data_IF_147086293821
#
_entry.id   IF_147086293821
#
_cell.length_a   1.000
_cell.length_b   1.000
_cell.length_c   1.000
_cell.angle_alpha   90.00
_cell.angle_beta   90.00
_cell.angle_gamma   90.00
#
_symmetry.space_group_name_H-M   'P 1'
#
loop_
_entity.id
_entity.type
_entity.pdbx_description
1 polymer ?
#
# COMPACT_ATOMS: atom_id res chain seq x y z
N UNK A 1 32.33 10.93 63.93
CA UNK A 1 31.41 9.75 63.12
C UNK A 1 30.14 10.80 62.63
N UNK A 2 30.80 11.29 61.45
CA UNK A 2 30.03 12.26 60.44
C UNK A 2 28.94 11.62 59.64
N UNK A 3 27.79 11.35 59.99
CA UNK A 3 26.76 10.87 59.42
C UNK A 3 26.10 11.55 57.79
N UNK A 4 26.35 10.71 56.97
CA UNK A 4 25.92 11.40 55.28
C UNK A 4 24.41 11.32 55.43
N UNK A 5 23.61 12.89 54.83
CA UNK A 5 22.35 11.80 54.64
C UNK A 5 22.13 11.36 53.39
N UNK A 6 21.38 10.40 53.04
CA UNK A 6 20.95 9.64 52.03
C UNK A 6 19.43 10.37 50.82
N UNK A 7 19.43 10.87 49.81
CA UNK A 7 19.36 11.83 48.86
C UNK A 7 17.74 10.79 48.69
N UNK A 8 16.43 11.24 48.29
CA UNK A 8 15.48 10.77 47.67
C UNK A 8 15.37 9.99 46.14
N UNK A 9 15.34 8.92 46.24
CA UNK A 9 14.89 8.35 45.11
C UNK A 9 13.77 9.08 44.39
N UNK A 10 13.91 9.66 43.59
CA UNK A 10 12.68 10.20 42.23
C UNK A 10 12.59 8.95 41.16
N UNK A 11 11.23 8.63 41.46
CA UNK A 11 10.70 7.38 40.42
C UNK A 11 10.53 8.33 39.07
N UNK A 12 11.00 7.47 37.84
CA UNK A 12 10.44 8.34 36.93
C UNK A 12 9.25 8.70 36.38
N UNK A 13 8.28 9.65 35.99
CA UNK A 13 7.15 9.79 35.58
C UNK A 13 6.76 8.84 34.36
N UNK A 14 5.63 8.44 35.00
CA UNK A 14 4.76 7.60 34.14
C UNK A 14 4.28 7.81 32.86
N UNK A 15 4.90 7.01 31.84
CA UNK A 15 4.32 7.24 30.25
C UNK A 15 2.53 7.55 30.75
N UNK A 16 2.51 8.78 29.74
CA UNK A 16 1.19 9.15 29.09
C UNK A 16 0.32 7.82 28.64
N UNK A 17 -1.05 7.78 29.25
CA UNK A 17 -1.50 6.52 28.36
C UNK A 17 -2.04 6.61 26.79
N UNK A 18 -1.62 5.80 26.32
CA UNK A 18 -1.67 5.60 24.56
C UNK A 18 -2.85 6.61 23.81
N UNK A 19 -3.06 6.98 22.93
CA UNK A 19 -4.49 7.64 23.04
C UNK A 19 -5.07 6.37 22.38
N UNK A 20 -6.07 5.89 22.58
CA UNK A 20 -6.80 4.89 22.46
C UNK A 20 -6.96 5.15 20.45
N UNK A 21 -6.54 4.10 19.95
CA UNK A 21 -5.98 3.25 18.72
C UNK A 21 -8.07 4.49 17.98
N UNK A 22 -8.22 4.90 17.19
CA UNK A 22 -9.12 5.26 16.74
C UNK A 22 -9.57 3.29 15.67
N UNK A 23 -10.68 3.36 16.15
CA UNK A 23 -11.21 1.98 15.41
C UNK A 23 -11.56 2.30 14.35
N UNK A 24 -11.53 1.56 13.04
CA UNK A 24 -12.19 1.79 11.51
C UNK A 24 -13.49 2.20 11.74
N UNK A 25 -14.66 2.65 10.96
CA UNK A 25 -15.70 3.09 10.71
C UNK A 25 -16.06 1.76 10.03
N UNK A 26 -16.10 0.41 10.42
CA UNK A 26 -16.89 -0.26 9.83
C UNK A 26 -15.80 -1.97 10.38
N UNK A 27 -16.13 -2.79 9.62
CA UNK A 27 -15.30 -4.49 9.77
C UNK A 27 -14.39 -4.73 9.20
N UNK A 28 -13.32 -4.58 9.15
CA UNK A 28 -11.92 -4.62 8.15
C UNK A 28 -12.29 -5.94 7.88
N UNK A 29 -12.10 -6.14 6.57
CA UNK A 29 -12.39 -7.39 5.54
C UNK A 29 -11.13 -8.17 5.19
N UNK A 30 -10.03 -7.35 4.90
CA UNK A 30 -8.62 -7.42 4.69
C UNK A 30 -8.05 -6.67 5.29
N UNK A 31 -6.61 -6.63 5.84
CA UNK A 31 -5.43 -6.10 6.15
C UNK A 31 -4.24 -6.88 5.75
N UNK A 32 -3.09 -6.00 5.73
CA UNK A 32 -2.00 -6.74 6.02
C UNK A 32 -0.44 -5.73 6.31
N UNK A 33 0.19 -6.36 6.11
CA UNK A 33 1.86 -5.17 6.16
C UNK A 33 2.46 -5.44 4.62
N UNK A 34 2.37 -3.94 4.40
CA UNK A 34 2.87 -3.66 2.66
C UNK A 34 4.26 -2.87 3.44
N UNK A 35 4.55 -1.95 1.67
CA UNK A 35 5.36 -1.38 1.74
C UNK A 35 7.19 -2.09 2.34
N UNK A 36 7.87 -1.17 2.78
CA UNK A 36 9.41 -1.76 2.29
C UNK A 36 9.80 -3.50 3.28
N UNK A 37 8.76 -3.86 4.17
CA UNK A 37 8.75 -5.04 4.45
C UNK A 37 8.34 -5.87 3.51
N UNK A 38 7.25 -5.74 3.17
CA UNK A 38 6.41 -6.88 1.90
C UNK A 38 7.25 -7.24 0.79
N UNK A 39 8.30 -5.98 0.52
CA UNK A 39 8.78 -5.89 -0.64
C UNK A 39 10.85 -6.77 -0.37
N UNK A 40 10.21 -7.14 0.80
CA UNK A 40 12.08 -7.42 1.15
C UNK A 40 13.10 -6.57 1.35
N UNK A 41 12.77 -5.11 0.81
CA UNK A 41 13.73 -4.11 1.30
C UNK A 41 13.74 -3.41 2.53
N UNK A 42 12.81 -3.92 3.79
CA UNK A 42 13.23 -3.42 4.98
C UNK A 42 14.56 -3.16 5.77
N UNK A 43 14.82 -2.43 6.61
CA UNK A 43 16.15 -2.57 7.29
C UNK A 43 15.52 -2.15 8.48
N UNK A 44 16.99 -2.44 9.88
CA UNK A 44 16.80 -1.89 11.22
C UNK A 44 16.19 -0.59 11.53
N UNK A 45 14.73 -0.48 12.04
CA UNK A 45 13.93 0.87 12.03
C UNK A 45 13.67 1.44 11.33
N UNK A 46 13.29 0.67 10.07
CA UNK A 46 12.35 0.65 8.76
C UNK A 46 10.39 0.65 9.57
N UNK A 47 10.02 1.46 9.51
CA UNK A 47 8.39 1.40 10.08
C UNK A 47 7.86 0.52 9.20
N UNK A 48 6.51 0.08 9.66
CA UNK A 48 5.81 -0.93 9.58
C UNK A 48 4.20 -0.34 8.89
N UNK A 49 4.40 -0.38 7.51
CA UNK A 49 3.51 0.06 6.70
C UNK A 49 2.15 -0.70 6.87
N UNK A 50 0.92 -0.48 6.82
CA UNK A 50 0.05 -1.50 7.07
C UNK A 50 -1.07 -0.79 5.92
N UNK A 51 -1.55 -1.48 5.20
CA UNK A 51 -2.67 -1.17 3.93
C UNK A 51 -3.96 -2.34 4.55
N UNK A 52 -5.30 -1.65 4.39
CA UNK A 52 -6.51 -2.67 4.11
C UNK A 52 -7.70 -2.23 3.26
N UNK A 53 -8.80 -2.63 3.45
CA UNK A 53 -9.87 -2.63 3.17
C UNK A 53 -11.03 -2.74 4.51
N UNK A 54 -12.06 -1.93 4.61
CA UNK A 54 -13.24 -1.81 5.72
C UNK A 54 -14.31 -2.01 4.89
N UNK A 55 -15.46 -2.50 5.24
CA UNK A 55 -17.20 -2.51 4.71
C UNK A 55 -17.38 -1.47 6.12
N UNK A 56 -18.01 -0.30 4.99
CA UNK A 56 -19.03 0.39 6.45
C UNK A 56 -20.49 0.10 6.19
N UNK A 57 -21.01 0.51 7.53
CA UNK A 57 -22.55 -0.35 7.52
C UNK A 57 -23.17 0.37 6.27
N UNK A 58 -24.06 -0.65 5.69
CA UNK A 58 -24.40 -0.08 4.39
C UNK A 58 -25.47 1.06 4.21
N UNK A 59 -26.12 1.09 5.31
CA UNK A 59 -27.45 2.03 5.60
C UNK A 59 -26.59 3.24 5.98
N UNK A 60 -25.35 3.52 6.07
CA UNK A 60 -24.67 4.82 6.23
C UNK A 60 -24.73 5.61 4.67
N UNK A 61 -24.50 4.70 3.57
CA UNK A 61 -24.45 4.89 1.91
C UNK A 61 -26.09 5.85 1.78
N UNK A 62 -27.18 5.51 2.59
CA UNK A 62 -28.38 5.63 2.43
C UNK A 62 -28.79 7.10 3.32
N UNK A 63 -28.09 7.33 4.45
CA UNK A 63 -28.34 8.79 4.93
C UNK A 63 -27.65 10.12 4.55
N UNK A 64 -27.89 10.86 5.19
CA UNK A 64 -27.81 12.40 4.38
C UNK A 64 -26.16 12.60 4.31
N UNK A 65 -25.26 11.95 5.09
CA UNK A 65 -23.94 11.80 5.15
C UNK A 65 -23.06 10.08 4.75
N UNK A 66 -22.26 10.31 3.60
CA UNK A 66 -21.78 9.48 3.54
C UNK A 66 -20.63 8.84 4.47
N UNK A 67 -20.61 7.39 4.37
CA UNK A 67 -19.46 7.09 5.26
C UNK A 67 -17.99 7.76 4.40
N UNK A 68 -17.07 7.50 5.56
CA UNK A 68 -15.46 7.92 5.30
C UNK A 68 -15.02 7.17 4.17
N UNK A 69 -14.75 7.52 2.93
CA UNK A 69 -13.66 6.82 1.99
C UNK A 69 -12.69 5.91 2.63
N UNK A 70 -11.83 6.52 3.19
CA UNK A 70 -10.76 6.22 3.87
C UNK A 70 -10.22 6.20 5.44
N UNK A 71 -9.48 5.72 6.34
CA UNK A 71 -9.20 5.93 7.71
C UNK A 71 -7.59 5.77 7.69
N UNK A 72 -7.00 6.58 7.70
CA UNK A 72 -5.95 6.97 8.19
C UNK A 72 -4.97 7.00 9.68
N UNK A 73 -4.35 6.32 9.90
CA UNK A 73 -3.45 6.43 11.44
C UNK A 73 -1.92 6.73 11.23
N UNK A 74 -1.60 7.19 12.01
CA UNK A 74 0.12 7.22 11.86
C UNK A 74 0.59 6.25 13.08
N UNK A 75 -0.01 5.70 14.32
CA UNK A 75 0.47 5.47 15.36
C UNK A 75 -0.86 4.05 15.63
N UNK A 76 -0.71 3.03 14.95
CA UNK A 76 0.35 2.40 14.01
C UNK A 76 0.50 3.11 12.75
N UNK A 77 1.29 3.09 11.72
CA UNK A 77 1.00 3.53 10.28
C UNK A 77 0.20 2.59 9.34
N UNK A 78 -1.05 2.87 9.55
CA UNK A 78 -2.44 2.17 8.80
C UNK A 78 -3.30 2.86 7.67
N UNK A 79 -3.62 2.43 6.72
CA UNK A 79 -4.23 3.39 5.36
C UNK A 79 -5.49 1.93 5.33
N UNK A 80 -6.86 2.51 5.87
CA UNK A 80 -8.00 1.02 4.91
C UNK A 80 -8.96 1.92 4.64
N UNK A 81 -9.44 1.45 3.47
CA UNK A 81 -9.90 2.16 2.45
C UNK A 81 -11.24 1.53 2.31
N UNK A 82 -12.79 2.11 2.25
CA UNK A 82 -13.60 1.64 2.12
C UNK A 82 -13.89 0.43 0.84
N UNK A 83 -14.28 -0.31 0.80
CA UNK A 83 -14.48 -1.93 0.34
C UNK A 83 -14.91 -0.90 -1.25
N UNK A 84 -15.51 0.15 -1.85
CA UNK A 84 -16.25 0.67 -2.84
C UNK A 84 -14.90 1.30 -3.29
N UNK A 85 -14.49 2.18 -2.78
CA UNK A 85 -13.15 2.81 -3.06
C UNK A 85 -12.03 2.13 -3.11
N UNK A 86 -11.33 0.96 -2.68
CA UNK A 86 -10.31 0.14 -2.53
C UNK A 86 -10.86 -0.68 -3.91
N UNK A 87 -12.05 -0.54 -4.79
CA UNK A 87 -12.13 -1.35 -5.58
C UNK A 87 -11.88 -0.58 -7.11
N UNK A 88 -12.57 0.69 -7.11
CA UNK A 88 -11.48 1.66 -7.94
C UNK A 88 -10.40 1.97 -8.16
N UNK A 89 -9.95 1.95 -6.50
CA UNK A 89 -8.51 1.95 -7.24
C UNK A 89 -7.75 0.82 -7.78
N UNK A 90 -8.44 -0.23 -7.42
CA UNK A 90 -7.74 -1.19 -7.93
C UNK A 90 -7.73 -1.63 -9.31
N UNK A 91 -9.33 -1.58 -9.80
CA UNK A 91 -9.53 -1.61 -10.87
C UNK A 91 -8.58 -0.45 -12.27
N UNK A 92 -8.09 0.95 -11.57
CA UNK A 92 -7.29 1.82 -11.89
C UNK A 92 -5.57 1.06 -11.68
N UNK A 93 -5.64 0.11 -11.47
CA UNK A 93 -3.96 -0.66 -11.21
C UNK A 93 -3.46 0.27 -10.63
N UNK A 94 -4.12 1.28 -9.14
CA UNK A 94 -3.31 2.01 -8.12
C UNK A 94 -2.01 0.82 -7.66
N UNK A 95 -0.43 0.65 -7.78
CA UNK A 95 0.48 0.32 -7.24
C UNK A 95 0.00 -0.28 -5.98
N UNK A 96 -0.35 0.80 -5.03
CA UNK A 96 -0.29 0.63 -3.70
C UNK A 96 -1.43 -0.34 -3.32
N UNK A 97 -2.85 0.13 -3.93
CA UNK A 97 -4.04 -0.49 -3.54
C UNK A 97 -3.67 -2.17 -4.03
N UNK A 98 -3.51 -2.34 -5.35
CA UNK A 98 -3.58 -3.57 -5.84
C UNK A 98 -2.54 -4.21 -5.50
N UNK A 99 -1.79 -4.15 -4.32
CA UNK A 99 -0.66 -4.92 -3.52
C UNK A 99 -1.20 -6.31 -2.92
N UNK A 100 -2.37 -5.10 -1.83
CA UNK A 100 -2.97 -6.00 -0.85
C UNK A 100 -3.48 -7.51 -1.12
N UNK A 101 -3.87 -7.28 -1.98
CA UNK A 101 -4.56 -8.81 -2.60
C UNK A 101 -3.73 -10.19 -3.45
N UNK A 102 -2.17 -9.45 -3.43
CA UNK A 102 -0.68 -10.35 -3.89
C UNK A 102 -0.11 -10.19 -2.80
N UNK A 103 -0.41 -10.15 -1.13
CA UNK A 103 0.82 -10.15 -0.18
C UNK A 103 0.82 -11.46 -0.42
N UNK A 104 2.40 -12.09 0.12
CA UNK A 104 2.61 -13.37 1.08
C UNK A 104 1.64 -14.06 2.00
N UNK A 105 1.27 -15.00 2.21
CA UNK A 105 0.10 -15.46 3.19
C UNK A 105 0.56 -14.98 4.63
N UNK A 106 2.00 -14.78 5.58
CA UNK A 106 2.42 -14.93 6.29
C UNK A 106 2.23 -13.13 6.81
N UNK A 107 1.93 -12.20 5.51
CA UNK A 107 1.86 -10.74 5.76
C UNK A 107 0.26 -10.23 5.97
N UNK A 108 -0.29 -11.48 5.55
CA UNK A 108 -2.17 -10.70 6.41
C UNK A 108 -2.55 -10.63 7.82
N UNK A 109 -2.49 -10.10 8.13
CA UNK A 109 -3.28 -9.83 9.81
C UNK A 109 -4.72 -9.68 9.76
N UNK A 110 -5.29 -9.44 8.22
CA UNK A 110 -7.07 -9.54 8.87
C UNK A 110 -7.40 -10.46 7.60
N UNK A 111 -7.65 -11.85 7.38
CA UNK A 111 -7.89 -12.41 6.17
C UNK A 111 -9.64 -12.93 6.45
N UNK A 112 -10.51 -12.07 6.58
CA UNK A 112 -11.75 -12.74 7.02
C UNK A 112 -12.65 -13.56 5.36
N UNK A 113 -13.58 -13.97 5.49
CA UNK A 113 -14.13 -14.49 3.95
C UNK A 113 -14.00 -13.70 2.92
N UNK A 114 -14.94 -12.72 3.01
CA UNK A 114 -14.78 -11.79 1.99
C UNK A 114 -13.60 -11.03 1.46
N UNK A 115 -12.48 -11.23 2.69
CA UNK A 115 -11.50 -10.82 2.09
C UNK A 115 -10.57 -12.19 1.00
N UNK A 116 -11.39 -13.34 1.36
CA UNK A 116 -10.93 -14.56 0.78
C UNK A 116 -11.54 -14.46 -0.96
N UNK A 117 -12.74 -14.10 -0.80
CA UNK A 117 -13.07 -13.89 -2.08
C UNK A 117 -12.86 -12.93 -2.96
N UNK A 118 -12.26 -11.71 -2.42
CA UNK A 118 -11.72 -10.65 -2.92
C UNK A 118 -10.76 -10.90 -3.71
N UNK A 119 -9.50 -11.55 -2.59
CA UNK A 119 -7.99 -12.30 -3.43
C UNK A 119 -8.61 -13.39 -4.59
N UNK A 120 -9.40 -14.19 -4.58
CA UNK A 120 -10.28 -15.01 -5.89
C UNK A 120 -10.15 -14.20 -6.94
N UNK A 121 -10.72 -12.97 -6.76
CA UNK A 121 -10.99 -12.35 -8.20
C UNK A 121 -9.97 -11.20 -8.46
N UNK A 122 -8.85 -11.41 -7.80
CA UNK A 122 -7.61 -10.10 -7.66
C UNK A 122 -7.21 -10.78 -9.78
N UNK A 123 -7.35 -11.13 -10.26
CA UNK A 123 -6.76 -10.35 -11.41
C UNK A 123 -7.89 -9.99 -12.23
N UNK A 124 -9.38 -9.81 -12.41
CA UNK A 124 -10.07 -9.26 -13.05
C UNK A 124 -10.24 -7.60 -12.86
N UNK A 125 -9.08 -6.53 -11.68
CA UNK A 125 -8.86 -6.12 -11.81
C UNK A 125 -7.82 -5.32 -12.81
N UNK A 126 -6.56 -6.06 -13.19
CA UNK A 126 -5.84 -6.26 -14.09
C UNK A 126 -6.02 -5.63 -15.34
N UNK A 127 -5.59 -4.99 -15.96
CA UNK A 127 -5.70 -4.63 -17.40
C UNK A 127 -4.14 -4.04 -17.88
N UNK A 128 -4.00 -4.34 -18.91
CA UNK A 128 -2.38 -3.53 -19.79
C UNK A 128 -2.47 -2.41 -19.98
N UNK A 129 -3.72 -1.77 -20.13
CA UNK A 129 -3.88 -0.40 -19.84
C UNK A 129 -3.37 0.46 -18.81
N UNK A 130 -4.24 0.19 -17.55
CA UNK A 130 -4.19 0.25 -16.54
C UNK A 130 -2.83 0.11 -15.91
N UNK A 131 -2.80 -1.05 -15.68
CA UNK A 131 -0.89 -1.15 -15.52
C UNK A 131 0.11 -0.32 -15.94
N UNK A 132 0.07 -0.53 -17.44
CA UNK A 132 1.00 1.16 -18.18
C UNK A 132 1.03 1.96 -17.29
N UNK A 133 -0.47 2.44 -17.71
CA UNK A 133 -0.36 3.49 -17.19
C UNK A 133 0.00 4.22 -15.71
N UNK A 134 -0.68 3.03 -14.85
CA UNK A 134 -0.57 3.59 -13.25
C UNK A 134 1.10 3.23 -12.72
N UNK A 135 1.48 2.14 -13.13
CA UNK A 135 2.57 1.81 -12.93
C UNK A 135 3.70 3.48 -13.62
N UNK A 136 3.80 3.54 -14.71
CA UNK A 136 5.03 4.43 -15.29
C UNK A 136 4.70 5.60 -14.63
N UNK A 137 3.38 5.97 -14.61
CA UNK A 137 3.21 7.11 -13.59
C UNK A 137 3.42 7.73 -12.64
N UNK A 138 3.78 6.27 -11.55
CA UNK A 138 4.28 6.51 -10.38
C UNK A 138 5.54 6.55 -10.69
N UNK A 139 6.22 5.63 -11.19
CA UNK A 139 7.35 5.32 -11.60
C UNK A 139 8.00 7.17 -12.13
N UNK A 140 7.32 7.49 -13.13
CA UNK A 140 7.97 9.16 -13.52
C UNK A 140 7.98 10.13 -12.44
N UNK A 141 6.66 9.54 -11.32
CA UNK A 141 6.55 11.27 -10.36
C UNK A 141 7.63 10.23 -9.67
N UNK A 142 8.65 9.62 -9.19
CA UNK A 142 9.78 9.05 -8.60
C UNK A 142 11.00 9.68 -9.36
N UNK A 143 11.17 9.37 -10.81
CA UNK A 143 11.84 10.10 -11.63
C UNK A 143 12.09 11.34 -11.50
N UNK A 144 11.02 12.18 -11.34
CA UNK A 144 10.98 13.67 -10.97
C UNK A 144 11.57 13.85 -9.92
N UNK A 145 11.05 13.18 -8.52
CA UNK A 145 11.57 13.68 -7.44
C UNK A 145 13.46 13.09 -7.08
N UNK A 146 14.24 12.65 -8.07
CA UNK A 146 15.54 12.44 -8.18
C UNK A 146 15.99 13.73 -8.54
N UNK A 147 15.56 14.25 -9.73
CA UNK A 147 16.27 15.57 -10.22
C UNK A 147 16.05 16.66 -9.88
N UNK A 148 15.28 16.73 -9.26
CA UNK A 148 14.66 17.66 -8.48
C UNK A 148 15.83 17.96 -6.78
N UNK A 149 16.48 16.79 -6.85
CA UNK A 149 17.55 16.87 -5.28
C UNK A 149 18.64 17.38 -5.66
N UNK A 150 19.28 18.07 -4.33
CA UNK A 150 20.55 18.37 -4.57
C UNK A 150 20.98 17.48 -3.66
N UNK A 151 21.83 16.37 -3.88
CA UNK A 151 22.48 15.16 -3.12
C UNK A 151 23.66 15.46 -2.99
N UNK A 152 24.23 16.95 -2.43
CA UNK A 152 25.63 16.81 -1.51
C UNK A 152 25.23 16.44 -0.33
N UNK A 153 23.80 16.54 0.48
CA UNK A 153 24.29 16.32 1.94
C UNK A 153 23.83 14.45 1.78
N UNK A 154 24.49 13.89 2.91
CA UNK A 154 24.12 12.47 2.49
C UNK A 154 23.07 12.01 2.93
N UNK A 155 21.79 13.25 3.86
CA UNK A 155 20.99 12.64 4.10
C UNK A 155 19.76 12.74 2.82
N UNK A 156 19.97 13.92 1.89
CA UNK A 156 19.38 13.98 0.65
C UNK A 156 19.79 12.47 -0.43
N UNK A 157 20.98 12.58 -0.40
CA UNK A 157 21.52 11.11 -0.87
C UNK A 157 20.40 9.84 -0.71
N UNK A 158 20.76 9.66 0.62
CA UNK A 158 19.87 8.22 1.34
C UNK A 158 18.46 8.69 0.79
N UNK A 159 17.96 9.69 0.47
CA UNK A 159 16.40 9.95 0.29
C UNK A 159 16.27 9.72 -1.35
N UNK A 160 17.09 10.31 -1.82
CA UNK A 160 17.39 9.84 -3.65
C UNK A 160 17.35 8.06 -3.69
N UNK A 161 18.29 7.54 -3.12
CA UNK A 161 18.27 6.22 -2.69
C UNK A 161 16.94 5.57 -2.63
N UNK A 162 16.13 5.96 -1.65
CA UNK A 162 15.05 5.44 -1.69
C UNK A 162 14.16 5.54 -2.88
N UNK A 163 13.90 6.71 -3.27
CA UNK A 163 13.18 7.21 -4.45
C UNK A 163 13.50 6.19 -5.51
N UNK A 164 14.97 6.15 -6.07
CA UNK A 164 15.35 5.34 -6.80
C UNK A 164 15.17 3.61 -6.63
N UNK A 165 14.80 3.17 -5.59
CA UNK A 165 14.84 1.65 -5.04
C UNK A 165 12.90 1.46 -5.45
N UNK A 166 12.48 2.74 -5.13
CA UNK A 166 11.12 2.86 -5.50
C UNK A 166 11.12 2.69 -6.92
N UNK A 167 11.49 3.29 -7.32
CA UNK A 167 11.33 3.16 -9.48
C UNK A 167 11.38 2.03 -9.71
N UNK A 168 12.47 1.82 -9.44
CA UNK A 168 12.88 0.19 -9.54
C UNK A 168 11.84 -0.60 -9.58
N UNK A 169 11.19 -0.92 -8.30
CA UNK A 169 10.18 -2.09 -7.80
C UNK A 169 9.22 -1.67 -8.82
N UNK A 170 9.09 -0.17 -8.52
CA UNK A 170 7.50 -0.17 -9.79
C UNK A 170 7.28 -0.55 -11.32
N UNK A 171 8.98 -0.16 -11.89
CA UNK A 171 9.00 -0.71 -13.34
C UNK A 171 9.38 -2.60 -13.07
N UNK A 172 9.40 -3.25 -12.33
CA UNK A 172 10.04 -4.98 -12.22
C UNK A 172 8.51 -5.15 -12.16
N UNK A 173 7.69 -4.44 -11.17
CA UNK A 173 6.10 -5.18 -11.06
C UNK A 173 5.44 -4.32 -12.11
N UNK A 174 5.82 -3.81 -13.17
CA UNK A 174 4.89 -3.49 -13.95
C UNK A 174 4.83 -4.22 -15.11
N UNK A 175 6.32 -4.44 -15.66
CA UNK A 175 6.75 -5.45 -16.32
C UNK A 175 6.08 -7.08 -16.55
N UNK A 176 6.70 -7.78 -14.59
CA UNK A 176 5.67 -8.56 -14.37
C UNK A 176 4.04 -8.82 -14.56
N UNK A 177 3.77 -8.10 -14.13
CA UNK A 177 2.38 -7.94 -13.94
C UNK A 177 1.85 -8.22 -15.68
N UNK A 178 1.96 -7.26 -16.71
CA UNK A 178 2.23 -7.14 -17.98
C UNK A 178 2.31 -8.55 -18.70
N UNK A 179 3.28 -9.17 -18.08
CA UNK A 179 3.77 -10.49 -18.97
C UNK A 179 3.73 -11.59 -18.18
N UNK A 180 3.24 -11.54 -16.96
CA UNK A 180 2.69 -12.95 -16.07
C UNK A 180 1.26 -13.31 -15.51
N UNK A 181 0.62 -11.88 -15.74
CA UNK A 181 -0.34 -11.66 -15.13
C UNK A 181 -0.71 -12.13 -13.31
N UNK A 182 0.34 -12.07 -12.54
CA UNK A 182 0.47 -11.50 -11.32
C UNK A 182 1.33 -10.31 -11.38
N UNK A 183 1.17 -10.16 -9.46
CA UNK A 183 1.99 -8.90 -8.82
C UNK A 183 3.43 -9.98 -8.20
N UNK A 184 4.59 -9.40 -8.23
CA UNK A 184 5.08 -9.97 -7.57
C UNK A 184 5.75 -8.56 -6.49
N UNK A 185 5.35 -9.17 -5.37
CA UNK A 185 5.06 -7.94 -4.49
C UNK A 185 6.33 -7.86 -3.40
N UNK A 186 7.00 -9.39 -3.14
CA UNK A 186 8.61 -9.88 -2.48
C UNK A 186 8.96 -9.85 -3.86
N UNK A 187 10.31 -9.11 -3.77
CA UNK A 187 11.45 -8.71 -5.02
C UNK A 187 12.32 -10.05 -4.82
N UNK A 188 12.17 -10.66 -6.36
CA UNK A 188 13.02 -11.82 -6.39
C UNK A 188 14.83 -11.38 -5.92
N UNK A 189 15.28 -10.26 -6.19
CA UNK A 189 15.98 -10.09 -5.64
C UNK A 189 16.58 -8.22 -5.24
N UNK A 190 16.09 -8.55 -3.92
CA UNK A 190 16.04 -7.17 -2.90
C UNK A 190 17.38 -6.56 -2.85
N UNK A 191 18.88 -7.06 -2.87
CA UNK A 191 19.82 -7.15 -2.86
C UNK A 191 20.08 -6.03 -4.66
N UNK A 192 20.11 -6.29 -4.94
CA UNK A 192 19.97 -5.99 -6.78
C UNK A 192 19.14 -4.53 -6.99
N UNK A 193 18.07 -4.39 -6.33
CA UNK A 193 16.95 -3.38 -6.13
C UNK A 193 18.02 -2.34 -5.18
N UNK A 194 18.30 -2.41 -4.02
CA UNK A 194 19.12 -1.77 -3.59
C UNK A 194 20.44 -1.15 -3.86
N UNK A 195 21.06 -1.96 -4.49
CA UNK A 195 22.46 -1.60 -5.46
C UNK A 195 21.71 -0.35 -6.55
N UNK A 196 21.09 -1.09 -7.13
CA UNK A 196 20.25 -0.47 -8.19
C UNK A 196 20.20 1.35 -7.83
N UNK A 197 19.32 1.25 -6.42
CA UNK A 197 18.91 2.27 -5.73
C UNK A 197 19.88 3.40 -5.75
N UNK A 198 21.54 2.89 -5.09
CA UNK A 198 22.64 3.64 -4.50
C UNK A 198 23.55 4.39 -5.95
N UNK A 199 22.84 3.20 -6.87
CA UNK A 199 23.54 3.52 -8.11
C UNK A 199 22.44 4.63 -9.22
N UNK A 200 21.83 5.09 -8.79
CA UNK A 200 20.80 5.65 -9.38
C UNK A 200 20.74 6.75 -8.94
N UNK A 201 21.04 7.28 -7.41
CA UNK A 201 21.17 8.24 -6.51
C UNK A 201 22.68 9.07 -6.95
N UNK A 202 23.58 8.50 -7.75
CA UNK A 202 24.57 9.03 -8.28
C UNK A 202 24.15 9.47 -9.69
N UNK A 203 23.92 8.37 -10.38
CA UNK A 203 23.93 8.97 -11.67
C UNK A 203 22.39 8.52 -12.51
N UNK A 204 21.35 9.49 -12.30
CA UNK A 204 19.72 9.50 -12.41
C UNK A 204 19.67 9.03 -13.96
N UNK A 205 20.06 9.16 -15.15
CA UNK A 205 20.57 8.79 -16.42
C UNK A 205 20.23 7.39 -16.32
N UNK A 206 20.83 6.34 -15.25
CA UNK A 206 20.43 5.29 -14.96
C UNK A 206 18.96 4.64 -14.51
N UNK A 207 17.96 5.47 -14.59
CA UNK A 207 16.90 5.25 -14.24
C UNK A 207 15.92 5.82 -15.34
N UNK A 208 16.13 6.75 -16.30
CA UNK A 208 16.07 7.18 -17.29
C UNK A 208 15.84 5.57 -18.27
N UNK A 209 17.10 5.24 -18.69
CA UNK A 209 17.09 3.78 -19.40
C UNK A 209 16.15 3.22 -18.99
N UNK A 210 16.33 3.15 -17.57
CA UNK A 210 15.15 1.58 -17.29
C UNK A 210 13.65 1.91 -17.09
N UNK A 211 13.31 3.24 -17.43
CA UNK A 211 11.93 3.35 -17.41
C UNK A 211 11.95 3.73 -18.73
N UNK A 212 12.83 4.06 -19.94
CA UNK A 212 12.54 3.50 -21.52
C UNK A 212 12.44 2.20 -21.30
N UNK A 213 13.24 1.14 -20.86
CA UNK A 213 13.40 0.00 -21.54
C UNK A 213 11.70 -0.53 -20.82
N UNK A 214 11.61 -0.40 -19.44
CA UNK A 214 10.06 -1.01 -18.96
C UNK A 214 8.99 -0.30 -19.67
N UNK A 215 9.25 0.77 -20.68
CA UNK A 215 8.32 1.38 -21.01
C UNK A 215 7.99 0.52 -22.36
N UNK A 216 9.61 0.36 -23.55
CA UNK A 216 9.77 -0.38 -24.70
C UNK A 216 8.56 -1.85 -24.45
N UNK A 217 8.75 -2.66 -23.40
CA UNK A 217 8.32 -3.86 -22.76
C UNK A 217 6.83 -3.93 -23.03
N UNK A 218 6.48 -2.38 -21.60
CA UNK A 218 4.82 -2.42 -21.77
C UNK A 218 3.99 -1.84 -22.88
N UNK A 219 5.03 -1.49 -24.09
CA UNK A 219 4.32 -1.56 -25.11
C UNK A 219 3.90 -2.69 -26.05
N UNK A 220 4.93 -3.85 -26.04
CA UNK A 220 4.38 -4.99 -26.83
C UNK A 220 3.09 -5.65 -26.02
N UNK A 221 2.62 -6.82 -26.64
CA UNK A 221 1.85 -7.74 -25.95
C UNK A 221 1.98 -8.12 -25.17
N UNK A 222 0.80 -8.47 -23.82
CA UNK A 222 1.29 -9.03 -22.50
C UNK A 222 0.06 -9.83 -22.79
N UNK A 223 -0.31 -10.16 -21.56
CA UNK A 223 -1.02 -11.89 -21.05
C UNK A 223 -2.21 -10.71 -20.82
N UNK A 224 -2.22 -9.78 -20.07
CA UNK A 224 -3.02 -8.76 -19.78
C UNK A 224 -4.26 -8.70 -20.49
N UNK A 225 -5.67 -8.74 -20.46
CA UNK A 225 -6.27 -8.07 -21.22
C UNK A 225 -6.57 -6.23 -21.32
N UNK A 226 -7.06 -5.88 -22.03
CA UNK A 226 -6.76 -4.20 -22.57
C UNK A 226 -7.64 -3.50 -21.35
N UNK A 227 -9.05 -3.85 -20.90
CA UNK A 227 -9.73 -3.33 -19.82
C UNK A 227 -9.93 -4.27 -18.39
N UNK A 228 -10.21 -3.84 -17.35
CA UNK A 228 -10.72 -4.87 -16.18
C UNK A 228 -11.78 -5.56 -16.64
N UNK A 229 -11.63 -6.42 -15.72
CA UNK A 229 -13.50 -7.10 -15.90
C UNK A 229 -14.17 -6.65 -14.52
N UNK A 230 -14.88 -5.87 -14.51
CA UNK A 230 -15.31 -4.89 -13.59
C UNK A 230 -16.86 -5.72 -12.92
N UNK A 231 -17.37 -7.19 -13.90
CA UNK A 231 -18.49 -7.61 -12.97
C UNK A 231 -17.92 -8.35 -11.81
N UNK A 232 -16.69 -9.50 -11.86
CA UNK A 232 -16.80 -9.42 -10.58
C UNK A 232 -16.51 -9.27 -9.36
N UNK A 233 -15.57 -7.64 -9.42
CA UNK A 233 -15.76 -6.80 -8.32
C UNK A 233 -17.26 -6.31 -8.11
N UNK A 234 -18.02 -5.81 -8.68
CA UNK A 234 -19.32 -5.30 -8.64
C UNK A 234 -20.21 -6.21 -7.73
N UNK A 235 -20.11 -7.46 -7.97
CA UNK A 235 -21.18 -8.85 -7.54
C UNK A 235 -20.40 -8.88 -6.02
N UNK A 236 -18.88 -8.70 -5.95
CA UNK A 236 -18.67 -8.68 -4.26
C UNK A 236 -18.62 -8.08 -3.97
N UNK A 237 -19.08 -6.43 -4.43
CA UNK A 237 -19.06 -5.59 -3.36
C UNK A 237 -20.82 -5.36 -2.87
N UNK A 238 -21.40 -6.21 -3.95
CA UNK A 238 -23.16 -6.53 -3.87
C UNK A 238 -23.10 -7.14 -2.73
N UNK A 239 -22.08 -8.38 -2.60
CA UNK A 239 -22.43 -9.65 -1.43
C UNK A 239 -21.52 -8.38 0.13
N UNK A 240 -20.74 -7.95 -0.29
CA UNK A 240 -20.27 -6.95 1.05
C UNK A 240 -21.29 -5.99 1.65
N UNK A 241 -22.06 -5.48 0.92
CA UNK A 241 -23.48 -4.24 1.21
C UNK A 241 -24.78 -5.34 1.77
N UNK A 242 -24.88 -6.35 1.23
CA UNK A 242 -25.67 -7.40 1.75
C UNK A 242 -25.05 -7.58 3.00
N UNK A 243 -23.88 -7.85 3.12
CA UNK A 243 -23.32 -8.85 4.83
C UNK A 243 -23.23 -7.29 5.55
N UNK A 244 -23.26 -6.17 5.10
CA UNK A 244 -22.97 -5.36 6.27
C UNK A 244 -24.41 -4.33 6.16
N UNK A 245 -25.52 -5.02 6.04
CA UNK A 245 -26.74 -4.14 6.08
C UNK A 245 -27.05 -4.10 7.52
N UNK A 246 -26.90 -3.47 8.41
CA UNK A 246 -27.55 -2.71 10.00
C UNK A 246 -28.31 -2.11 9.58
N UNK A 247 -29.73 -2.40 10.50
CA UNK A 247 -30.64 -1.21 10.36
C UNK A 247 -30.29 0.05 10.91
N UNK A 248 -30.64 1.06 10.75
CA UNK A 248 -30.96 2.17 11.74
C UNK A 248 -30.92 1.58 13.06
N UNK A 249 -30.70 2.14 13.93
CA UNK A 249 -30.87 2.36 15.38
C UNK A 249 -32.08 2.81 15.19
N UNK A 250 -33.85 2.12 16.13
CA UNK A 250 -34.54 2.35 16.35
C UNK A 250 -34.80 4.07 16.81
N UNK A 251 -34.98 5.43 16.30
CA UNK A 251 -34.82 6.69 16.88
C UNK A 251 -35.55 6.31 18.28
N UNK A 252 -34.95 6.42 19.48
CA UNK A 252 -35.43 6.36 20.68
C UNK A 252 -36.88 7.38 20.96
N UNK A 253 -37.68 6.88 21.50
CA UNK A 253 -38.50 7.65 21.02
C UNK A 253 -39.09 8.73 22.45
#
# INVERSE_FOLDING_TARGET
MTTRPTSPSVSPPASPPASPAVSPPGTVLLSGIVGSTAYGLAHAGSDIDRLGLFAAPTTGFHGLHRPAESHVSTKPDRTLHEAAKWCRLALSCNPTATELVWLPDELYEVRGPLGEELIAIRRSFLSARGVRNAYLGYATQQFRKLLTRDTSDPAARARAAKHARHLVRLLEQAVHLHEAGHNLVRLPDPERVRALGERIADDPAHAERLLAAATDRLDLPGVLPDHPDERPAEAWLHRVRAAHWTPAPAAAA
#
